data_IF_382536767599
#
_entry.id   IF_382536767599
#
_cell.length_a   1.000
_cell.length_b   1.000
_cell.length_c   1.000
_cell.angle_alpha   90.00
_cell.angle_beta   90.00
_cell.angle_gamma   90.00
#
_symmetry.space_group_name_H-M   'P 1'
#
loop_
_entity.id
_entity.type
_entity.pdbx_description
1 polymer ?
#
# COMPACT_ATOMS: atom_id res chain seq x y z
N UNK A 1 13.34 10.44 -18.37
CA UNK A 1 12.01 11.21 -18.78
C UNK A 1 11.92 12.14 -18.09
N UNK A 2 11.65 13.10 -18.71
CA UNK A 2 11.53 14.31 -18.49
C UNK A 2 9.93 14.40 -18.02
N UNK A 3 9.41 15.97 -17.25
CA UNK A 3 8.21 15.88 -17.67
C UNK A 3 7.20 16.10 -18.54
N UNK A 4 7.94 16.73 -19.84
CA UNK A 4 6.71 16.89 -20.52
C UNK A 4 6.48 14.93 -21.39
N UNK A 5 7.56 14.11 -21.72
CA UNK A 5 7.44 12.94 -21.95
C UNK A 5 6.80 12.16 -21.35
N UNK A 6 6.71 12.51 -19.89
CA UNK A 6 5.73 11.67 -18.72
C UNK A 6 4.30 12.18 -19.19
N UNK A 7 3.81 13.22 -19.40
CA UNK A 7 2.55 13.68 -19.15
C UNK A 7 2.42 13.25 -20.50
N UNK A 8 2.96 13.17 -22.07
CA UNK A 8 2.65 12.79 -23.31
C UNK A 8 1.89 11.05 -23.07
N UNK A 9 3.21 10.50 -22.16
CA UNK A 9 2.84 9.12 -21.95
C UNK A 9 1.48 9.10 -21.68
N UNK A 10 1.40 9.53 -20.44
CA UNK A 10 -0.30 9.37 -20.04
C UNK A 10 -1.04 9.94 -20.69
N UNK A 11 -0.96 11.16 -21.53
CA UNK A 11 -1.88 11.28 -22.41
C UNK A 11 -2.36 10.47 -23.47
N UNK A 12 -1.34 9.64 -23.99
CA UNK A 12 -1.41 8.80 -25.17
C UNK A 12 -2.05 7.63 -24.32
N UNK A 13 -2.06 7.30 -22.83
CA UNK A 13 -2.42 5.76 -22.61
C UNK A 13 -4.28 6.32 -22.44
N UNK A 14 -4.33 7.68 -21.48
CA UNK A 14 -5.55 8.20 -21.50
C UNK A 14 -6.17 7.96 -22.81
N UNK A 15 -6.17 8.76 -23.94
CA UNK A 15 -6.70 8.61 -25.40
C UNK A 15 -6.73 7.20 -25.66
N UNK A 16 -6.76 6.22 -25.23
CA UNK A 16 -6.54 4.80 -25.89
C UNK A 16 -8.25 4.78 -25.00
N UNK A 17 -8.64 5.42 -24.09
CA UNK A 17 -10.24 5.29 -23.67
C UNK A 17 -9.83 3.78 -22.83
N UNK A 18 -11.37 3.06 -22.87
CA UNK A 18 -11.51 1.89 -22.03
C UNK A 18 -10.41 0.55 -22.59
N UNK A 19 -9.17 0.16 -21.62
CA UNK A 19 -8.57 -0.90 -22.16
C UNK A 19 -8.75 -2.18 -21.46
N UNK A 20 -8.96 -3.47 -21.37
CA UNK A 20 -9.12 -5.25 -20.53
C UNK A 20 -7.74 -4.67 -20.20
N UNK A 21 -7.91 -5.48 -18.86
CA UNK A 21 -7.20 -5.91 -18.06
C UNK A 21 -6.49 -6.58 -18.88
N UNK A 22 -5.17 -6.46 -18.06
CA UNK A 22 -3.95 -7.88 -18.87
C UNK A 22 -3.59 -8.95 -17.31
N UNK A 23 -4.31 -8.32 -16.33
CA UNK A 23 -4.45 -9.23 -15.47
C UNK A 23 -5.71 -9.63 -14.87
N UNK A 24 -5.98 -10.29 -14.12
CA UNK A 24 -7.23 -10.69 -13.56
C UNK A 24 -7.00 -10.22 -11.85
N UNK A 25 -8.08 -10.05 -11.24
CA UNK A 25 -7.75 -9.65 -9.70
C UNK A 25 -7.64 -8.25 -9.40
N UNK A 26 -7.13 -7.96 -8.27
CA UNK A 26 -6.75 -6.91 -7.26
C UNK A 26 -5.49 -6.34 -8.20
N UNK A 27 -4.34 -6.65 -8.19
CA UNK A 27 -3.15 -6.39 -9.02
C UNK A 27 -3.49 -5.92 -11.07
N UNK A 28 -4.58 -6.31 -11.68
CA UNK A 28 -4.09 -5.91 -12.74
C UNK A 28 -4.60 -4.49 -12.96
N UNK A 29 -4.95 -3.80 -12.41
CA UNK A 29 -4.76 -2.01 -12.83
C UNK A 29 -3.51 -1.63 -12.51
N UNK A 30 -2.54 -1.89 -11.48
CA UNK A 30 -1.48 -1.95 -11.78
C UNK A 30 -0.48 -2.18 -13.00
N UNK A 31 -0.44 -3.81 -12.93
CA UNK A 31 0.10 -4.59 -14.10
C UNK A 31 -0.53 -4.52 -15.64
N UNK A 32 -1.77 -4.12 -15.76
CA UNK A 32 -1.88 -2.92 -17.22
C UNK A 32 -1.39 -2.14 -17.31
N UNK A 33 -1.15 -0.74 -16.35
CA UNK A 33 -1.04 0.36 -16.38
C UNK A 33 0.58 0.86 -17.04
N UNK A 34 1.17 -0.10 -16.03
CA UNK A 34 2.92 -0.69 -15.99
C UNK A 34 3.16 -1.18 -17.29
N UNK A 35 2.31 -2.39 -17.92
CA UNK A 35 2.74 -2.60 -18.98
C UNK A 35 2.15 -1.45 -20.58
N UNK A 36 1.49 -0.78 -20.17
CA UNK A 36 1.28 0.20 -21.30
C UNK A 36 1.96 1.43 -21.19
N UNK A 37 2.99 1.80 -20.20
CA UNK A 37 3.78 2.78 -19.60
C UNK A 37 5.07 2.27 -20.27
N UNK A 38 5.09 0.72 -20.56
CA UNK A 38 6.50 -0.21 -21.57
C UNK A 38 7.45 -0.06 -19.84
N UNK A 39 6.98 -0.54 -19.20
CA UNK A 39 7.81 -0.76 -17.37
C UNK A 39 7.85 -2.55 -17.65
N UNK A 40 8.75 -3.29 -17.31
CA UNK A 40 8.59 -5.00 -17.31
C UNK A 40 8.88 -5.04 -15.54
N UNK A 41 7.72 -6.04 -15.01
CA UNK A 41 7.71 -5.68 -13.40
C UNK A 41 8.69 -6.53 -12.72
N UNK A 42 9.33 -5.83 -11.80
CA UNK A 42 10.22 -6.19 -10.90
C UNK A 42 9.93 -6.60 -9.27
N UNK A 43 10.84 -6.92 -8.60
CA UNK A 43 10.87 -7.54 -6.98
C UNK A 43 12.03 -6.55 -6.52
N UNK A 44 12.74 -5.54 -6.92
CA UNK A 44 13.92 -4.60 -7.01
C UNK A 44 12.71 -3.19 -6.22
N UNK A 45 12.97 -3.10 -4.68
CA UNK A 45 12.16 -2.12 -3.88
C UNK A 45 12.66 -0.56 -4.83
N UNK A 46 12.88 -0.50 -5.50
CA UNK A 46 13.53 0.73 -6.20
C UNK A 46 12.31 1.99 -6.99
N UNK A 47 11.97 2.95 -7.19
CA UNK A 47 10.87 3.53 -7.83
C UNK A 47 11.23 3.21 -9.28
N UNK A 48 9.68 2.94 -9.87
CA UNK A 48 9.65 2.27 -11.14
C UNK A 48 10.27 3.48 -12.25
N UNK A 49 9.88 4.68 -12.46
CA UNK A 49 10.18 5.26 -13.82
C UNK A 49 11.99 5.91 -13.26
N UNK A 50 12.88 5.16 -13.61
CA UNK A 50 14.26 5.48 -13.75
C UNK A 50 15.05 5.48 -12.02
N UNK A 51 13.98 4.45 -11.40
CA UNK A 51 14.91 4.39 -10.03
C UNK A 51 14.30 6.24 -9.34
N UNK A 52 13.75 7.09 -9.26
CA UNK A 52 13.46 8.28 -8.78
C UNK A 52 11.41 8.15 -8.71
N UNK A 53 10.82 7.98 -9.52
CA UNK A 53 9.23 8.00 -9.49
C UNK A 53 8.67 6.94 -9.13
N UNK A 54 8.06 6.39 -8.01
CA UNK A 54 6.60 5.24 -7.72
C UNK A 54 5.80 5.55 -8.45
N UNK A 55 4.89 4.42 -8.90
CA UNK A 55 3.58 4.48 -9.94
C UNK A 55 2.81 3.97 -8.45
N UNK A 56 1.68 4.51 -8.54
CA UNK A 56 0.29 4.08 -7.82
C UNK A 56 -0.57 4.32 -8.82
N UNK A 57 -1.61 2.89 -9.34
CA UNK A 57 -2.66 2.98 -9.47
C UNK A 57 -4.17 2.73 -8.81
N UNK A 58 -4.69 3.31 -9.05
CA UNK A 58 -6.37 2.88 -8.26
C UNK A 58 -7.48 3.23 -9.44
N UNK A 59 -8.28 2.37 -8.86
CA UNK A 59 -9.79 2.49 -9.41
C UNK A 59 -10.58 3.34 -8.51
N UNK A 60 -10.78 4.76 -9.11
CA UNK A 60 -12.15 5.62 -8.60
C UNK A 60 -13.08 5.53 -7.58
N UNK A 61 -13.47 4.26 -8.08
CA UNK A 61 -14.88 3.73 -7.30
C UNK A 61 -14.48 2.61 -6.18
N UNK A 62 -12.99 2.50 -5.90
CA UNK A 62 -12.90 1.45 -4.92
C UNK A 62 -13.01 1.96 -3.29
N UNK A 63 -13.41 1.52 -2.49
CA UNK A 63 -12.69 1.77 -1.04
C UNK A 63 -11.36 1.33 -0.69
N UNK A 64 -10.53 0.43 -1.48
CA UNK A 64 -9.22 -0.57 -1.48
C UNK A 64 -8.46 0.88 -0.70
N UNK A 65 -7.76 0.28 0.39
CA UNK A 65 -6.49 1.38 0.72
C UNK A 65 -5.19 1.42 -0.30
N UNK A 66 -4.83 1.85 -0.85
CA UNK A 66 -3.46 2.63 -1.53
C UNK A 66 -2.61 1.83 -0.78
N UNK A 67 -1.68 0.65 -0.96
CA UNK A 67 -0.57 0.52 -0.31
C UNK A 67 0.78 1.46 -0.55
N UNK A 68 0.89 2.10 0.14
CA UNK A 68 2.00 3.13 0.63
C UNK A 68 3.62 2.53 0.32
N UNK A 69 4.09 1.43 1.33
CA UNK A 69 5.10 0.75 1.35
C UNK A 69 5.06 -0.28 2.32
N UNK A 70 5.61 -1.70 2.23
CA UNK A 70 5.56 -2.30 2.78
C UNK A 70 7.33 -3.08 3.74
N UNK A 71 6.73 -3.10 5.25
CA UNK A 71 7.90 -3.07 5.65
C UNK A 71 7.96 -4.22 7.00
N UNK A 72 8.87 -5.17 7.15
CA UNK A 72 9.03 -5.97 8.18
C UNK A 72 10.22 -6.25 8.66
N UNK A 73 11.08 -5.89 8.45
CA UNK A 73 12.52 -6.68 8.81
C UNK A 73 12.64 -5.93 10.44
N UNK A 74 13.20 -6.97 11.48
CA UNK A 74 13.49 -6.86 12.41
C UNK A 74 12.11 -6.27 13.74
N UNK A 75 10.63 -6.90 12.91
CA UNK A 75 9.53 -5.83 13.94
C UNK A 75 9.08 -7.40 14.62
N UNK A 76 9.22 -8.45 14.28
CA UNK A 76 8.29 -9.03 15.05
C UNK A 76 9.38 -9.53 16.66
N UNK A 77 8.24 -9.49 17.54
CA UNK A 77 8.77 -9.65 18.88
C UNK A 77 8.40 -11.46 19.79
N UNK A 78 7.51 -12.08 18.72
CA UNK A 78 7.44 -13.17 19.06
C UNK A 78 7.12 -13.85 17.75
N UNK A 79 7.19 -15.32 17.28
CA UNK A 79 7.57 -15.67 16.30
C UNK A 79 5.68 -15.69 15.77
N UNK A 80 5.84 -15.46 14.19
CA UNK A 80 4.33 -14.80 13.32
C UNK A 80 3.97 -16.25 13.40
N UNK A 81 4.26 -17.09 13.36
CA UNK A 81 3.14 -18.86 13.50
C UNK A 81 2.18 -19.13 14.71
N UNK A 82 2.82 -18.76 15.97
CA UNK A 82 2.19 -18.42 17.17
C UNK A 82 1.13 -17.17 17.17
N UNK A 83 1.76 -15.99 16.37
CA UNK A 83 0.70 -15.05 16.50
C UNK A 83 -0.78 -15.34 15.27
N UNK A 84 -0.44 -15.96 14.56
CA UNK A 84 -1.34 -16.32 12.94
C UNK A 84 -2.18 -17.37 14.15
N UNK A 85 -1.99 -18.42 14.92
CA UNK A 85 -2.24 -19.42 15.49
C UNK A 85 -3.42 -19.14 16.28
N UNK A 86 -3.04 -17.63 17.01
CA UNK A 86 -3.70 -16.93 18.09
C UNK A 86 -4.71 -16.74 17.33
N UNK A 87 -3.89 -15.12 16.73
CA UNK A 87 -5.20 -14.36 16.07
C UNK A 87 -5.80 -14.47 14.86
N UNK A 88 -5.42 -15.78 13.83
CA UNK A 88 -5.93 -15.85 12.84
C UNK A 88 -7.13 -16.66 13.02
N UNK A 89 -7.66 -16.28 11.78
CA UNK A 89 -8.95 -17.19 11.26
C UNK A 89 -9.00 -18.17 9.73
N UNK A 90 -9.39 -18.73 9.61
CA UNK A 90 -9.60 -19.58 8.33
C UNK A 90 -10.29 -18.99 7.14
N UNK A 91 -8.92 -18.68 6.29
CA UNK A 91 -9.59 -17.64 5.02
C UNK A 91 -10.37 -18.33 4.35
N UNK A 92 -11.28 -17.97 3.07
CA UNK A 92 -11.93 -18.51 2.20
C UNK A 92 -11.28 -19.49 1.47
N UNK A 93 -9.61 -20.09 1.45
CA UNK A 93 -9.14 -21.16 1.11
C UNK A 93 -8.82 -22.10 1.62
N UNK A 94 -9.65 -22.40 2.77
CA UNK A 94 -9.04 -22.99 4.17
C UNK A 94 -7.75 -22.77 5.04
N UNK A 95 -7.16 -21.82 4.51
CA UNK A 95 -5.69 -21.35 5.37
C UNK A 95 -5.79 -20.48 6.65
N UNK A 96 -5.40 -21.13 7.61
CA UNK A 96 -5.23 -20.36 9.36
C UNK A 96 -4.38 -18.88 8.64
N UNK A 97 -4.84 -17.54 8.49
CA UNK A 97 -4.49 -16.75 7.88
C UNK A 97 -4.45 -15.57 9.06
N UNK A 98 -3.64 -14.40 8.85
CA UNK A 98 -3.65 -13.49 9.68
C UNK A 98 -3.51 -12.37 8.69
N UNK A 99 -4.99 -11.96 8.66
CA UNK A 99 -4.78 -10.37 7.18
C UNK A 99 -6.37 -9.19 7.75
N UNK A 100 -5.95 -8.66 8.12
CA UNK A 100 -6.47 -7.22 9.07
C UNK A 100 -5.39 -5.82 9.08
N UNK A 101 -6.09 -5.26 8.54
CA UNK A 101 -6.00 -3.40 8.75
C UNK A 101 -6.29 -3.31 10.42
N UNK A 102 -5.30 -2.20 11.08
CA UNK A 102 -5.10 -2.01 12.22
C UNK A 102 -5.14 -0.43 11.87
N UNK A 103 -6.11 0.44 12.62
CA UNK A 103 -5.77 1.64 12.59
C UNK A 103 -5.42 2.41 14.22
N UNK A 104 -5.08 3.12 14.51
CA UNK A 104 -4.33 3.97 15.60
C UNK A 104 -5.16 4.05 16.48
N UNK A 105 -4.93 3.61 17.99
CA UNK A 105 -5.86 3.32 19.19
C UNK A 105 -7.39 3.16 19.00
N UNK A 106 -7.34 2.24 18.04
CA UNK A 106 -8.41 1.11 18.02
C UNK A 106 -8.50 -0.05 17.94
N UNK A 107 -9.07 -1.02 19.13
CA UNK A 107 -9.16 -2.26 18.81
C UNK A 107 -9.85 -3.10 17.16
N UNK A 108 -9.35 -3.56 16.48
CA UNK A 108 -9.78 -4.16 15.51
C UNK A 108 -10.85 -5.75 15.81
N UNK A 109 -11.29 -5.95 14.93
CA UNK A 109 -12.46 -7.11 15.45
C UNK A 109 -11.48 -8.76 15.91
N UNK A 110 -9.93 -8.65 15.69
CA UNK A 110 -9.15 -9.30 16.27
C UNK A 110 -8.69 -9.15 17.60
N UNK A 111 -8.88 -8.04 17.97
CA UNK A 111 -8.47 -7.65 19.53
C UNK A 111 -6.72 -7.11 19.15
N UNK A 112 -6.69 -6.55 18.07
CA UNK A 112 -5.50 -5.78 17.62
C UNK A 112 -5.08 -4.27 17.36
N UNK A 113 -4.26 -3.74 18.51
CA UNK A 113 -4.42 -2.69 18.49
C UNK A 113 -3.00 -1.71 18.10
N UNK A 114 -2.63 -0.86 17.57
CA UNK A 114 -1.62 0.26 17.11
C UNK A 114 -1.97 1.45 18.20
N UNK A 115 -0.58 0.93 18.83
CA UNK A 115 0.16 2.53 19.58
C UNK A 115 1.35 2.98 19.17
N UNK A 116 1.48 4.04 19.49
CA UNK A 116 2.95 5.03 19.29
C UNK A 116 2.86 5.30 20.64
N UNK A 117 4.80 4.52 21.29
CA UNK A 117 5.14 4.87 22.15
C UNK A 117 6.56 6.27 21.84
N UNK A 118 6.01 7.27 22.30
CA UNK A 118 6.82 8.65 21.98
C UNK A 118 7.87 8.72 22.33
N UNK A 119 8.35 8.08 23.62
CA UNK A 119 9.57 7.85 24.52
C UNK A 119 10.32 7.52 23.64
N UNK A 120 10.06 6.10 22.77
CA UNK A 120 11.19 4.94 22.56
C UNK A 120 11.10 5.12 20.64
N UNK A 121 10.02 6.63 20.71
CA UNK A 121 10.14 6.45 18.75
C UNK A 121 9.45 5.13 18.27
N UNK A 122 8.47 4.70 18.77
CA UNK A 122 8.23 3.01 18.00
C UNK A 122 6.91 3.04 17.50
N UNK A 123 6.30 2.52 16.81
CA UNK A 123 4.66 2.18 16.36
C UNK A 123 5.07 0.77 16.76
N UNK A 124 3.96 0.44 17.75
CA UNK A 124 4.00 -0.66 18.44
C UNK A 124 2.32 -1.77 17.98
N UNK A 125 2.54 -2.96 17.48
CA UNK A 125 1.23 -3.57 17.66
C UNK A 125 1.34 -4.89 19.23
N UNK A 126 -0.01 -4.64 19.86
CA UNK A 126 -0.53 -5.19 20.48
C UNK A 126 -1.74 -5.80 20.14
N UNK A 127 -1.53 -6.95 21.46
CA UNK A 127 -3.15 -7.63 21.68
C UNK A 127 -4.13 -6.65 22.63
N UNK A 128 -5.03 -7.15 22.88
CA UNK A 128 -5.98 -6.51 23.69
C UNK A 128 -5.70 -7.21 25.34
N UNK A 129 -4.82 -7.52 25.58
CA UNK A 129 -4.39 -7.96 26.40
C UNK A 129 -2.99 -7.61 27.12
N UNK A 130 -2.89 -6.36 26.31
CA UNK A 130 -1.03 -5.53 26.30
C UNK A 130 -0.16 -6.51 26.06
N UNK A 131 -0.08 -7.38 25.58
CA UNK A 131 0.52 -8.89 24.85
C UNK A 131 1.51 -7.49 23.88
N UNK A 132 2.97 -7.19 23.54
CA UNK A 132 3.13 -6.56 22.73
C UNK A 132 3.71 -7.98 21.67
N UNK A 133 3.14 -7.74 20.42
CA UNK A 133 3.57 -9.02 19.50
C UNK A 133 4.72 -8.17 18.49
N UNK A 134 5.00 -6.91 17.86
CA UNK A 134 5.45 -6.30 17.17
C UNK A 134 6.37 -4.82 17.36
N UNK A 135 7.06 -4.18 17.68
CA UNK A 135 7.96 -2.82 17.06
C UNK A 135 8.38 -2.47 15.49
N UNK A 136 7.68 -1.20 15.24
CA UNK A 136 8.51 -0.41 14.13
C UNK A 136 9.23 0.71 14.47
N UNK A 137 10.44 0.94 14.44
CA UNK A 137 11.51 2.30 14.40
C UNK A 137 10.46 3.17 13.84
N UNK A 138 9.83 4.19 13.96
CA UNK A 138 9.48 5.45 13.37
C UNK A 138 10.44 6.19 12.62
N UNK A 139 11.65 6.28 12.81
CA UNK A 139 12.54 6.83 11.40
C UNK A 139 12.79 5.57 10.79
N UNK A 140 13.07 4.73 11.21
CA UNK A 140 12.78 3.78 9.77
C UNK A 140 11.61 3.59 8.66
N UNK A 141 10.96 3.75 9.65
CA UNK A 141 9.33 3.58 8.86
C UNK A 141 9.76 5.01 7.72
N UNK A 142 10.19 6.14 8.67
CA UNK A 142 9.54 7.33 7.72
C UNK A 142 10.69 7.65 7.10
N UNK A 143 12.12 6.82 6.99
CA UNK A 143 12.96 7.08 6.16
C UNK A 143 12.49 5.97 4.67
N UNK A 144 12.13 4.58 4.84
CA UNK A 144 10.69 4.07 3.65
C UNK A 144 10.31 4.74 2.90
N UNK A 145 9.44 5.69 3.82
CA UNK A 145 8.09 6.28 3.41
C UNK A 145 9.13 7.42 2.38
N UNK A 146 10.16 8.27 2.97
CA UNK A 146 10.60 9.51 2.42
C UNK A 146 11.35 8.87 1.00
N UNK A 147 12.45 7.84 1.19
CA UNK A 147 13.15 7.72 0.11
C UNK A 147 12.15 6.97 -1.09
N UNK A 148 11.27 5.76 -0.79
CA UNK A 148 10.44 5.10 -1.77
C UNK A 148 9.83 5.67 -2.40
N UNK A 149 8.98 6.74 -1.22
CA UNK A 149 7.77 7.62 -1.94
C UNK A 149 8.17 9.03 -2.21
N UNK A 150 9.70 9.81 -2.75
CA UNK A 150 10.10 11.10 -2.62
C UNK A 150 9.46 11.54 -3.87
N UNK A 151 9.09 10.90 -4.94
CA UNK A 151 7.72 11.35 -5.87
C UNK A 151 7.38 9.94 -6.28
N UNK A 152 6.10 10.37 -6.65
CA UNK A 152 4.84 9.72 -6.49
C UNK A 152 3.55 9.72 -7.62
N UNK A 153 4.04 8.85 -9.52
CA UNK A 153 3.05 9.30 -9.71
C UNK A 153 1.68 8.55 -9.31
N UNK A 154 0.92 9.21 -9.08
CA UNK A 154 -0.55 8.77 -8.54
C UNK A 154 -1.38 9.06 -9.75
N UNK A 155 -1.89 7.66 -10.34
CA UNK A 155 -3.16 7.36 -11.35
C UNK A 155 -4.38 7.09 -11.01
N UNK A 156 -5.45 7.57 -11.30
CA UNK A 156 -6.71 7.27 -11.29
C UNK A 156 -7.23 6.27 -12.48
N UNK A 157 -8.21 5.58 -12.40
CA UNK A 157 -8.82 5.20 -13.47
C UNK A 157 -10.58 4.88 -13.04
N UNK A 158 -10.88 5.04 -14.41
CA UNK A 158 -12.68 4.71 -13.88
C UNK A 158 -12.75 3.18 -14.70
N UNK A 159 -13.29 2.27 -14.08
CA UNK A 159 -13.26 0.91 -14.55
C UNK A 159 -14.67 0.75 -14.59
N UNK A 160 -15.02 -0.59 -15.93
CA UNK A 160 -16.37 -1.15 -16.26
C UNK A 160 -15.90 -2.69 -16.40
N UNK A 161 -16.92 -3.15 -15.95
CA UNK A 161 -17.18 -5.00 -16.48
C UNK A 161 -17.76 -4.93 -17.87
N UNK A 162 -17.21 -5.60 -19.04
CA UNK A 162 -17.66 -6.12 -20.21
C UNK A 162 -17.09 -7.23 -20.40
N UNK A 163 -18.58 -8.18 -20.76
CA UNK A 163 -18.76 -9.84 -20.88
C UNK A 163 -17.89 -10.31 -20.13
N UNK A 164 -17.91 -10.03 -18.50
CA UNK A 164 -16.55 -10.79 -17.35
C UNK A 164 -15.38 -10.35 -17.53
N UNK A 165 -15.07 -9.26 -17.99
CA UNK A 165 -13.56 -8.88 -18.11
C UNK A 165 -13.71 -7.43 -17.57
N UNK A 166 -12.51 -7.25 -16.84
CA UNK A 166 -12.34 -5.71 -16.26
C UNK A 166 -11.75 -4.90 -17.16
N UNK A 167 -12.50 -3.80 -17.43
CA UNK A 167 -11.29 -2.56 -18.35
C UNK A 167 -11.45 -1.08 -17.46
N UNK A 168 -10.28 -0.69 -17.77
CA UNK A 168 -9.63 0.65 -17.03
C UNK A 168 -9.68 2.05 -18.17
N UNK A 169 -10.41 2.89 -17.42
CA UNK A 169 -9.41 4.23 -18.41
C UNK A 169 -9.01 4.81 -17.44
N UNK A 170 -7.63 5.27 -17.96
CA UNK A 170 -6.71 5.72 -16.93
C UNK A 170 -6.44 7.17 -17.38
N UNK A 171 -7.71 7.92 -16.43
CA UNK A 171 -8.39 9.53 -17.26
C UNK A 171 -7.79 10.76 -16.01
N UNK A 172 -7.04 10.07 -15.25
CA UNK A 172 -6.57 11.28 -14.05
C UNK A 172 -5.76 11.26 -13.67
N UNK A 173 -4.19 12.11 -13.40
CA UNK A 173 -2.92 11.75 -12.64
C UNK A 173 -2.30 12.61 -11.98
N UNK A 174 -1.62 12.51 -10.92
CA UNK A 174 -1.04 13.79 -10.09
C UNK A 174 0.53 13.09 -10.24
N UNK A 175 1.06 14.26 -10.39
CA UNK A 175 2.68 14.01 -9.29
C UNK A 175 2.55 14.48 -8.61
N UNK A 176 3.23 13.75 -7.45
CA UNK A 176 3.28 14.44 -6.01
C UNK A 176 4.35 14.26 -5.71
N UNK A 177 5.21 15.52 -4.91
CA UNK A 177 6.22 15.62 -4.42
C UNK A 177 6.23 16.51 -2.83
N UNK A 178 7.53 16.36 -2.72
CA UNK A 178 7.44 17.02 -1.05
C UNK A 178 6.71 15.93 0.05
N UNK A 179 7.38 14.54 0.00
CA UNK A 179 6.68 13.58 1.05
C UNK A 179 7.40 14.72 2.59
N UNK A 180 5.96 14.38 3.43
CA UNK A 180 6.20 15.28 4.56
C UNK A 180 6.66 14.12 5.84
N UNK A 181 7.47 13.60 6.39
CA UNK A 181 7.73 13.13 7.51
C UNK A 181 6.63 13.28 8.99
N UNK A 182 6.38 14.65 9.14
CA UNK A 182 5.17 15.20 9.97
C UNK A 182 3.75 14.13 9.85
N UNK A 183 3.19 14.72 8.59
CA UNK A 183 1.94 14.99 7.87
C UNK A 183 1.91 12.85 7.65
N UNK A 184 3.10 12.32 7.76
CA UNK A 184 2.82 11.12 7.73
C UNK A 184 2.63 10.60 8.92
N UNK A 185 2.92 10.70 10.37
CA UNK A 185 3.07 10.18 11.46
C UNK A 185 0.97 11.08 11.92
N UNK A 186 1.13 12.11 11.26
CA UNK A 186 -0.31 12.39 12.16
C UNK A 186 -1.23 11.90 11.39
N UNK A 187 -0.99 11.47 9.88
CA UNK A 187 -1.91 10.68 9.29
C UNK A 187 -1.90 9.11 10.04
N UNK A 188 -1.03 8.69 10.26
CA UNK A 188 -1.66 7.16 11.44
C UNK A 188 -1.96 7.97 12.57
N UNK A 189 -1.68 8.64 13.25
CA UNK A 189 -2.31 8.99 14.49
C UNK A 189 -3.97 9.13 14.50
N UNK A 190 -4.10 10.16 13.28
CA UNK A 190 -5.65 10.67 12.90
C UNK A 190 -6.35 9.31 11.88
N UNK A 191 -5.93 8.02 12.01
CA UNK A 191 -6.37 6.83 11.30
C UNK A 191 -6.69 7.19 9.90
N UNK A 192 -5.69 7.84 9.28
CA UNK A 192 -5.89 8.02 7.78
C UNK A 192 -4.99 7.19 7.34
N UNK A 193 -3.77 6.77 7.69
CA UNK A 193 -2.65 5.12 7.62
C UNK A 193 -3.58 4.33 8.43
N UNK A 194 -3.52 2.84 7.98
CA UNK A 194 -3.42 1.88 9.01
C UNK A 194 -2.54 1.23 8.09
N UNK A 195 -2.05 -0.10 9.22
CA UNK A 195 -0.77 -0.90 9.70
C UNK A 195 -1.74 -2.55 8.98
N UNK A 196 -1.35 -2.77 8.28
CA UNK A 196 -1.78 -4.19 7.61
C UNK A 196 -1.18 -5.19 7.37
N UNK A 197 -1.74 -6.37 7.98
CA UNK A 197 -0.98 -7.40 8.30
C UNK A 197 -1.33 -8.16 7.43
N UNK A 198 -0.55 -8.99 6.34
CA UNK A 198 -0.58 -9.97 5.26
C UNK A 198 -0.22 -11.70 5.55
N UNK A 199 -0.42 -12.05 6.35
CA UNK A 199 0.31 -13.84 6.75
C UNK A 199 -0.52 -14.83 6.97
N UNK A 200 -0.50 -15.73 6.18
CA UNK A 200 -0.76 -17.01 7.00
C UNK A 200 -0.16 -17.83 6.45
N UNK A 201 -0.40 -19.37 7.10
CA UNK A 201 -0.05 -20.58 7.02
C UNK A 201 0.27 -21.06 5.70
N UNK A 202 1.01 -21.63 5.39
CA UNK A 202 1.22 -22.76 3.93
C UNK A 202 0.58 -23.72 4.81
N UNK A 203 0.41 -24.73 3.68
CA UNK A 203 0.43 -26.33 4.19
C UNK A 203 1.12 -27.03 4.76
N UNK A 204 2.56 -27.11 4.58
CA UNK A 204 3.62 -27.55 5.50
C UNK A 204 3.62 -26.57 6.75
N UNK A 205 2.66 -25.52 6.92
CA UNK A 205 2.84 -24.76 8.43
C UNK A 205 4.23 -23.93 8.38
N UNK A 206 4.36 -23.41 7.47
CA UNK A 206 5.64 -22.17 7.16
C UNK A 206 4.91 -20.82 6.85
N UNK A 207 5.16 -20.04 7.70
CA UNK A 207 4.87 -18.97 7.35
C UNK A 207 4.60 -18.27 5.95
N UNK A 208 4.15 -17.68 5.35
CA UNK A 208 4.19 -16.57 4.21
C UNK A 208 3.49 -15.21 4.37
N UNK A 209 4.42 -14.73 4.96
CA UNK A 209 4.02 -13.09 5.02
C UNK A 209 4.48 -11.91 3.87
N UNK A 210 3.62 -11.64 3.59
CA UNK A 210 3.44 -10.62 1.86
C UNK A 210 4.07 -9.10 2.23
N UNK A 211 4.57 -9.19 3.35
CA UNK A 211 4.59 -7.39 3.81
C UNK A 211 3.57 -7.10 4.97
N UNK A 212 3.92 -6.37 5.44
CA UNK A 212 3.26 -5.61 6.81
C UNK A 212 3.15 -4.36 5.60
N UNK A 213 1.68 -3.90 5.56
CA UNK A 213 1.54 -2.50 4.34
C UNK A 213 1.25 -1.55 5.32
N UNK A 214 2.03 -0.60 4.93
CA UNK A 214 1.56 0.71 5.65
C UNK A 214 0.64 1.26 4.78
N UNK A 215 -0.95 1.47 4.32
CA UNK A 215 -2.12 1.32 3.48
C UNK A 215 -2.92 3.39 4.14
N UNK A 216 -3.42 3.69 3.05
CA UNK A 216 -3.92 4.85 3.38
C UNK A 216 -5.40 4.85 2.28
N UNK A 217 -6.55 5.97 2.63
CA UNK A 217 -7.70 5.98 1.37
C UNK A 217 -6.92 6.41 0.19
N UNK A 218 -7.51 6.47 -0.75
CA UNK A 218 -7.02 7.46 -2.48
C UNK A 218 -6.99 8.36 -1.66
N UNK A 219 -7.90 8.97 -1.60
CA UNK A 219 -8.23 10.49 -1.45
C UNK A 219 -7.67 11.02 -0.28
N UNK A 220 -7.01 10.53 0.29
CA UNK A 220 -6.13 11.15 2.08
C UNK A 220 -4.51 11.12 1.80
N UNK A 221 -4.01 10.63 0.33
CA UNK A 221 -3.05 10.34 -0.03
C UNK A 221 -2.48 12.07 -0.28
N UNK A 222 -3.21 12.37 -0.69
CA UNK A 222 -2.43 13.99 -0.64
C UNK A 222 -2.13 14.57 0.36
N UNK A 223 -2.25 14.40 1.38
CA UNK A 223 -2.25 15.34 2.50
C UNK A 223 -1.03 14.80 3.37
N UNK A 224 -0.20 13.71 2.50
CA UNK A 224 1.32 13.53 2.53
C UNK A 224 2.25 13.96 2.10
N UNK A 225 1.68 15.00 1.33
CA UNK A 225 3.16 15.59 0.65
C UNK A 225 2.30 16.99 0.47
N UNK A 226 3.84 17.78 0.30
CA UNK A 226 3.61 19.26 0.07
C UNK A 226 3.15 20.07 -1.12
N UNK A 227 3.56 19.45 -1.82
CA UNK A 227 3.38 19.50 -3.60
C UNK A 227 2.24 18.60 -4.22
N UNK A 228 1.59 18.99 -4.65
CA UNK A 228 0.28 18.40 -5.87
C UNK A 228 0.42 19.13 -7.12
N UNK A 229 0.79 18.12 -8.46
CA UNK A 229 0.53 18.88 -9.41
C UNK A 229 0.07 18.07 -10.46
N UNK A 230 -1.64 18.03 -10.76
CA UNK A 230 -2.07 17.44 -11.78
C UNK A 230 -1.55 17.55 -13.36
N UNK A 231 -1.32 16.13 -13.69
CA UNK A 231 -0.69 15.86 -15.00
C UNK A 231 -1.99 15.30 -16.03
N UNK A 232 -2.72 14.64 -15.35
CA UNK A 232 -4.27 14.34 -16.48
C UNK A 232 -5.33 15.02 -15.40
#
# INVERSE_FOLDING_TARGET
>A
MNLKELTNRLQNISDMGYIRALRRGSTGIGYTFESLFGLEETNIPIPDIGGRVEIKTTRKDSSSLVTLFTFNRGVWLRKQKEIIEQFGYEDKNGRKALKSTIFFNRPNSLGLIIEIDESKKVIRLLSSNDILLAEWDIYVVVGVFSSKLSRLLFVLADRRAVQGHEEFHFNEAYLLTEPNPRNFIDAIKNSLVGIDLRMHLKENETVRNRGTGFRIREKDIYELYGNRRRLL
#
